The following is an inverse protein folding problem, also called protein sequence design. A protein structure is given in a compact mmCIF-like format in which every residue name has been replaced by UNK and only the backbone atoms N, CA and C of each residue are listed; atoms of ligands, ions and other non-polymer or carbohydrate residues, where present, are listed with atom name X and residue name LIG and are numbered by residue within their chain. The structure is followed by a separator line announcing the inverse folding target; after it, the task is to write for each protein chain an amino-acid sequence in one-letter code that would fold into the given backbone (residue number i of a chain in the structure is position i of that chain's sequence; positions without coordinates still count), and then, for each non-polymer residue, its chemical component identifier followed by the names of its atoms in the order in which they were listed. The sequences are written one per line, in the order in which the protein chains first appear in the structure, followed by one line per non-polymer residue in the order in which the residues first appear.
data_IF_655566263986
#
_entry.id   IF_655566263986
#
_cell.length_a   1.000
_cell.length_b   1.000
_cell.length_c   1.000
_cell.angle_alpha   90.00
_cell.angle_beta   90.00
_cell.angle_gamma   90.00
#
_symmetry.space_group_name_H-M   'P 1'
#
loop_
_entity.id
_entity.type
_entity.pdbx_description
1 polymer ?
#
# COMPACT_ATOMS: atom_id res chain seq x y z
N UNK A 1 -11.37 -13.63 -11.41
CA UNK A 1 -11.34 -12.92 -10.16
C UNK A 1 -9.67 -12.30 -9.55
N UNK A 2 -9.33 -11.46 -10.05
CA UNK A 2 -7.84 -10.34 -10.27
C UNK A 2 -7.81 -10.40 -8.52
N UNK A 3 -6.55 -10.36 -7.40
CA UNK A 3 -5.90 -10.23 -6.60
C UNK A 3 -4.66 -9.32 -6.66
N UNK A 4 -4.53 -8.31 -6.03
CA UNK A 4 -3.36 -7.56 -5.70
C UNK A 4 -2.31 -7.58 -4.44
N UNK A 5 -3.38 -8.70 -3.71
CA UNK A 5 -2.50 -9.54 -2.35
C UNK A 5 -1.12 -10.06 -2.87
N UNK A 6 0.04 -9.86 -1.78
CA UNK A 6 1.41 -10.25 -1.32
C UNK A 6 1.20 -11.42 0.00
N UNK A 7 1.96 -11.81 0.50
CA UNK A 7 2.02 -12.75 1.16
C UNK A 7 4.15 -12.58 1.75
N UNK A 8 3.93 -12.65 2.98
CA UNK A 8 5.59 -12.60 3.39
C UNK A 8 6.45 -11.84 2.31
N UNK A 9 6.16 -10.85 2.03
CA UNK A 9 6.60 -10.09 1.37
C UNK A 9 6.60 -8.80 2.03
N UNK A 10 8.20 -7.87 1.94
CA UNK A 10 8.60 -6.16 2.08
C UNK A 10 8.72 -5.73 0.27
N UNK A 11 7.67 -5.03 0.45
CA UNK A 11 7.44 -3.51 -0.77
C UNK A 11 8.89 -2.78 -0.08
N UNK A 12 9.67 -2.14 -0.99
CA UNK A 12 11.08 -1.49 -0.07
C UNK A 12 10.38 0.06 -1.17
N UNK A 13 10.69 1.45 -0.63
CA UNK A 13 10.34 2.60 -1.45
C UNK A 13 11.08 2.41 -2.85
N UNK A 14 10.34 2.83 -3.70
CA UNK A 14 11.18 3.52 -5.26
C UNK A 14 12.70 3.42 -5.17
N UNK A 15 13.41 3.53 -6.24
CA UNK A 15 14.76 4.01 -6.34
C UNK A 15 14.99 5.23 -6.43
N UNK A 16 13.70 5.81 -7.17
CA UNK A 16 13.84 7.60 -7.62
C UNK A 16 12.71 8.11 -6.09
N UNK A 17 12.47 7.57 -5.13
CA UNK A 17 11.59 8.31 -4.33
C UNK A 17 12.40 9.75 -3.95
N UNK A 18 11.96 10.95 -3.79
CA UNK A 18 11.86 11.52 -3.66
C UNK A 18 12.13 12.47 -2.33
N UNK A 19 11.65 11.95 -1.23
CA UNK A 19 12.23 12.04 0.20
C UNK A 19 12.81 11.29 1.18
N UNK A 20 13.80 11.42 1.64
CA UNK A 20 14.63 11.28 2.94
C UNK A 20 14.42 10.65 4.25
N UNK A 21 12.99 10.75 4.41
CA UNK A 21 12.06 10.05 5.57
C UNK A 21 10.58 10.42 5.22
N UNK A 22 10.04 9.39 5.54
CA UNK A 22 8.48 8.73 5.55
C UNK A 22 7.72 10.39 5.94
N UNK A 23 7.24 10.88 4.76
CA UNK A 23 6.26 11.61 5.08
C UNK A 23 4.26 11.10 4.96
N UNK A 24 3.90 12.22 5.71
CA UNK A 24 2.02 11.38 5.73
C UNK A 24 1.10 12.35 4.79
N UNK A 25 1.06 11.39 3.87
CA UNK A 25 0.14 12.07 2.54
C UNK A 25 -0.71 12.75 2.84
N UNK A 26 -0.61 14.00 1.88
CA UNK A 26 -1.71 15.55 2.53
C UNK A 26 -3.10 15.58 1.83
N UNK A 27 -4.06 15.90 2.30
CA UNK A 27 -5.48 16.44 1.76
C UNK A 27 -4.83 16.84 0.55
N UNK A 28 -5.90 17.22 -0.63
CA UNK A 28 -5.89 17.89 -1.91
C UNK A 28 -7.15 19.23 -2.19
N UNK A 29 -7.30 20.34 -1.73
CA UNK A 29 -8.70 20.68 -2.07
C UNK A 29 -9.88 20.30 -1.02
N UNK A 30 -9.68 20.07 0.42
CA UNK A 30 -10.13 19.78 1.06
C UNK A 30 -10.53 18.68 1.15
N UNK A 31 -9.95 17.68 0.63
CA UNK A 31 -10.50 16.26 0.23
C UNK A 31 -9.06 15.14 0.14
N UNK A 32 -9.46 14.36 1.09
CA UNK A 32 -8.49 13.12 1.17
C UNK A 32 -8.32 12.45 -0.52
N UNK A 33 -6.68 12.06 -0.29
CA UNK A 33 -6.39 11.76 -1.12
C UNK A 33 -5.98 10.11 -1.04
N UNK A 34 -6.48 9.07 -2.41
CA UNK A 34 -6.15 7.73 -2.05
C UNK A 34 -4.64 7.46 -1.36
N UNK A 35 -3.51 8.44 -1.31
CA UNK A 35 -2.65 8.02 -0.79
C UNK A 35 -2.63 8.05 0.57
N UNK A 36 -3.33 9.21 0.95
CA UNK A 36 -3.92 9.53 2.74
C UNK A 36 -5.00 8.04 3.14
N UNK A 37 -5.74 7.92 2.19
CA UNK A 37 -6.94 6.69 2.68
C UNK A 37 -6.00 5.33 3.07
N UNK A 38 -5.17 5.06 1.88
CA UNK A 38 -4.89 4.38 2.11
C UNK A 38 -3.83 4.16 3.82
N UNK A 39 -2.99 5.14 3.74
CA UNK A 39 -2.04 5.48 4.76
C UNK A 39 -2.92 5.70 6.08
N UNK A 40 -3.86 6.08 6.36
CA UNK A 40 -4.35 6.20 7.33
C UNK A 40 -4.81 4.73 7.68
N UNK A 41 -5.89 3.83 6.70
CA UNK A 41 -6.63 2.76 7.09
C UNK A 41 -5.21 1.23 7.30
N UNK A 42 -3.87 1.72 6.69
CA UNK A 42 -2.89 1.11 6.93
C UNK A 42 -2.51 0.76 8.08
N UNK A 43 -2.29 2.24 8.66
CA UNK A 43 -1.40 2.96 9.51
C UNK A 43 -1.94 2.81 11.02
N UNK A 44 -3.22 3.09 10.81
CA UNK A 44 -4.21 3.03 12.17
C UNK A 44 -4.57 1.51 12.17
N UNK A 45 -4.29 0.47 11.58
CA UNK A 45 -4.77 -1.08 11.81
C UNK A 45 -3.65 -1.80 11.13
N UNK A 46 -2.48 -1.72 11.80
CA UNK A 46 -1.56 -2.51 11.56
C UNK A 46 -1.76 -4.24 11.67
N UNK A 47 -1.80 -4.69 10.48
CA UNK A 47 -1.75 -5.91 9.90
C UNK A 47 -3.54 -6.70 10.53
N UNK A 48 -4.19 -6.05 10.01
CA UNK A 48 -5.83 -5.95 9.79
C UNK A 48 -6.52 -6.18 8.86
N UNK A 49 -6.10 -5.73 7.62
CA UNK A 49 -6.32 -5.81 6.16
C UNK A 49 -4.98 -6.09 5.11
N UNK A 50 -5.48 -6.75 4.04
CA UNK A 50 -4.98 -7.49 3.03
C UNK A 50 -4.95 -5.98 2.20
N UNK A 51 -4.58 -6.27 1.18
CA UNK A 51 -4.48 -5.11 0.09
C UNK A 51 -5.87 -5.02 -0.95
N UNK A 52 -6.05 -6.18 -1.47
CA UNK A 52 -7.58 -6.48 -1.97
C UNK A 52 -8.77 -5.37 -0.79
N UNK A 53 -8.49 -5.75 0.15
CA UNK A 53 -9.43 -5.33 1.33
C UNK A 53 -9.33 -3.75 1.45
N UNK A 54 -8.24 -3.25 1.64
CA UNK A 54 -7.58 -2.04 1.45
C UNK A 54 -8.49 -0.92 0.38
N UNK A 55 -7.80 -1.72 -0.71
CA UNK A 55 -8.14 -0.84 -2.39
C UNK A 55 -9.68 -1.38 -2.81
N UNK A 56 -10.24 -2.20 -2.58
CA UNK A 56 -11.80 -2.17 -2.31
C UNK A 56 -12.14 -1.15 -1.51
N UNK A 57 -12.07 -1.19 -0.17
CA UNK A 57 -12.84 -0.44 0.80
C UNK A 57 -12.87 0.96 0.56
N UNK A 58 -10.99 1.67 -0.07
CA UNK A 58 -11.20 2.64 -1.25
C UNK A 58 -11.94 3.36 -1.80
N UNK A 59 -12.06 2.35 -2.66
CA UNK A 59 -12.87 2.28 -4.51
C UNK A 59 -14.55 2.19 -3.85
N UNK A 60 -14.98 1.73 -2.81
CA UNK A 60 -16.13 1.89 -2.50
C UNK A 60 -16.78 2.96 -1.59
N UNK A 61 -16.09 3.86 -1.19
CA UNK A 61 -16.20 4.88 -0.20
C UNK A 61 -15.84 5.50 -1.18
N UNK A 62 -15.08 5.49 -1.77
CA UNK A 62 -14.89 7.19 -2.76
C UNK A 62 -15.91 7.35 -4.15
N UNK A 63 -16.72 5.59 -4.48
CA UNK A 63 -17.41 6.03 -5.67
C UNK A 63 -18.93 5.86 -4.89
N UNK A 64 -19.13 6.13 -3.60
CA UNK A 64 -20.18 5.62 -2.69
C UNK A 64 -20.87 4.33 -2.76
N UNK A 65 -20.29 3.78 -2.97
CA UNK A 65 -20.98 2.24 -3.11
C UNK A 65 -20.93 1.32 -1.78
N UNK A 66 -22.10 0.76 -1.69
CA UNK A 66 -22.01 -0.36 -0.65
C UNK A 66 -20.60 -1.39 -0.87
N UNK A 67 -20.38 -1.62 0.36
CA UNK A 67 -18.96 -2.32 0.80
C UNK A 67 -19.37 -3.95 0.41
N UNK A 68 -20.26 -4.41 -0.55
CA UNK A 68 -21.03 -5.86 -0.57
C UNK A 68 -20.00 -6.82 -1.45
N UNK A 69 -20.59 -7.60 -1.35
CA UNK A 69 -19.91 -8.73 -2.29
C UNK A 69 -20.07 -8.81 -3.63
N UNK A 70 -21.11 -8.27 -4.33
CA UNK A 70 -21.48 -8.27 -5.23
C UNK A 70 -20.46 -6.86 -5.82
N UNK A 71 -20.13 -5.85 -5.08
CA UNK A 71 -19.66 -4.43 -5.35
C UNK A 71 -18.15 -5.25 -5.76
N UNK A 72 -17.97 -5.86 -4.90
CA UNK A 72 -16.22 -6.40 -5.01
C UNK A 72 -16.15 -7.37 -6.29
N UNK A 73 -16.96 -8.54 -6.45
CA UNK A 73 -16.23 -8.67 -7.69
C UNK A 73 -16.50 -8.27 -8.60
N UNK A 74 -17.36 -7.34 -8.48
CA UNK A 74 -17.36 -6.16 -10.46
C UNK A 74 -15.84 -5.54 -10.19
N UNK A 75 -15.54 -5.09 -8.67
CA UNK A 75 -13.99 -4.06 -8.83
C UNK A 75 -12.92 -5.42 -9.47
N UNK A 76 -12.85 -6.21 -8.50
CA UNK A 76 -11.62 -7.57 -9.14
C UNK A 76 -12.17 -8.15 -10.26
N UNK A 77 -13.23 -7.79 -11.31
CA UNK A 77 -13.24 -8.56 -12.29
C UNK A 77 -12.50 -7.86 -13.61
N UNK A 78 -11.70 -6.75 -13.18
CA UNK A 78 -10.40 -6.03 -13.60
C UNK A 78 -9.44 -6.26 -13.01
N UNK A 79 -8.18 -6.21 -14.05
CA UNK A 79 -6.82 -6.16 -12.98
C UNK A 79 -6.75 -5.09 -12.15
N UNK A 80 -6.77 -4.51 -10.99
CA UNK A 80 -6.50 -3.65 -10.43
C UNK A 80 -4.82 -3.71 -10.26
N UNK A 81 -4.43 -1.61 -10.11
CA UNK A 81 -3.19 -1.70 -9.70
C UNK A 81 -2.04 -1.89 -8.17
N UNK A 82 -1.46 -2.80 -8.12
CA UNK A 82 -0.81 -3.55 -6.63
C UNK A 82 -0.14 -2.31 -5.89
N UNK A 83 -0.22 -2.74 -4.85
CA UNK A 83 0.74 -1.33 -3.84
C UNK A 83 1.93 -1.20 -3.94
N UNK A 84 2.82 -1.86 -5.01
CA UNK A 84 3.71 -1.32 -6.06
C UNK A 84 3.62 0.05 -6.61
N UNK A 85 2.14 0.51 -6.88
CA UNK A 85 2.36 1.13 -7.51
C UNK A 85 1.59 2.44 -6.68
N UNK A 86 1.14 2.32 -5.54
CA UNK A 86 0.75 3.49 -4.67
C UNK A 86 1.92 4.59 -4.61
N UNK A 87 1.82 5.41 -4.04
CA UNK A 87 2.20 6.98 -3.60
C UNK A 87 3.35 6.68 -2.80
N UNK A 88 2.78 5.63 -1.39
CA UNK A 88 3.02 5.39 -0.13
C UNK A 88 4.99 5.11 -0.55
N UNK A 89 5.18 4.65 -1.32
CA UNK A 89 6.33 3.69 -1.21
C UNK A 89 6.75 5.00 -2.54
N UNK A 90 6.07 5.20 -3.58
CA UNK A 90 6.66 5.64 -4.66
C UNK A 90 7.14 7.24 -4.61
N UNK A 91 6.36 7.85 -3.22
CA UNK A 91 6.56 9.36 -3.17
C UNK A 91 6.54 9.80 -1.46
N UNK A 92 6.01 9.01 -0.97
CA UNK A 92 5.74 9.40 0.92
C UNK A 92 7.02 8.50 1.35
N UNK A 93 7.50 7.65 1.17
CA UNK A 93 8.75 7.12 1.46
C UNK A 93 8.59 6.19 2.63
N UNK A 94 6.95 5.18 2.56
CA UNK A 94 6.43 4.17 3.37
C UNK A 94 6.97 2.54 2.57
N UNK A 95 7.92 1.90 3.53
CA UNK A 95 7.92 0.49 3.30
C UNK A 95 6.81 -0.11 3.21
N UNK A 96 5.93 -1.12 3.21
CA UNK A 96 4.87 -2.18 2.94
C UNK A 96 5.10 -3.52 3.29
N UNK A 97 5.01 -3.95 4.65
CA UNK A 97 5.25 -5.33 4.64
C UNK A 97 4.22 -6.11 4.85
N UNK A 98 3.94 -7.09 4.44
CA UNK A 98 2.98 -8.36 4.20
C UNK A 98 3.06 -9.38 4.94
N UNK A 99 2.37 -9.35 6.03
CA UNK A 99 3.02 -10.44 6.92
C UNK A 99 2.23 -11.96 6.44
N UNK A 100 2.23 -13.57 6.52
CA UNK A 100 1.93 -14.82 6.17
C UNK A 100 0.32 -14.66 5.64
N UNK A 101 -0.80 -13.89 5.89
CA UNK A 101 -1.83 -13.87 6.19
C UNK A 101 -2.07 -12.54 4.97
N UNK A 102 -1.07 -12.18 4.37
CA UNK A 102 -1.31 -10.44 3.53
C UNK A 102 -1.68 -9.80 4.26
N UNK A 103 -1.68 -9.53 5.40
CA UNK A 103 -2.32 -8.49 6.30
C UNK A 103 -0.82 -7.22 6.23
N UNK A 104 -1.35 -5.69 6.35
CA UNK A 104 -0.33 -5.03 5.94
C UNK A 104 -0.19 -4.35 7.37
N UNK A 105 1.05 -3.11 7.22
CA UNK A 105 1.87 -2.37 8.05
C UNK A 105 2.41 -1.67 7.26
N UNK A 106 2.90 -0.49 7.46
CA UNK A 106 3.92 0.57 7.37
C UNK A 106 4.93 0.49 8.03
N UNK A 107 6.38 0.95 7.53
CA UNK A 107 7.30 1.13 7.99
C UNK A 107 7.74 2.20 7.23
N UNK A 108 7.99 3.08 8.80
CA UNK A 108 9.12 4.41 8.41
C UNK A 108 10.41 4.03 7.74
N UNK A 109 10.92 4.83 7.00
CA UNK A 109 12.04 4.63 6.07
C UNK A 109 12.91 4.51 6.66
N UNK A 110 13.49 6.06 7.74
CA UNK A 110 14.44 5.67 8.71
C UNK A 110 14.76 5.41 10.58
N UNK A 111 13.32 3.79 9.87
CA UNK A 111 13.17 3.45 11.47
C UNK A 111 13.81 1.92 11.28
N UNK A 112 13.86 1.41 12.87
CA UNK A 112 15.25 0.06 12.30
C UNK A 112 14.40 -1.10 12.24
N UNK A 113 13.25 -1.16 12.27
CA UNK A 113 12.61 -2.27 11.39
C UNK A 113 11.83 -2.08 10.20
N UNK A 114 12.28 -0.95 9.66
CA UNK A 114 12.60 -0.48 7.99
C UNK A 114 13.88 -1.50 7.84
N UNK A 115 14.85 -1.27 8.05
CA UNK A 115 15.80 -2.24 7.68
C UNK A 115 16.44 -3.78 8.37
N UNK A 116 15.45 -3.78 9.29
CA UNK A 116 15.41 -5.64 9.64
C UNK A 116 14.99 -5.76 8.70
N UNK A 117 13.21 -5.21 8.25
CA UNK A 117 12.82 -6.04 6.89
C UNK A 117 13.53 -6.16 5.97
N UNK A 118 14.00 -4.84 5.62
CA UNK A 118 15.12 -5.08 4.31
C UNK A 118 16.16 -6.10 4.02
N UNK A 119 16.65 -6.22 5.10
CA UNK A 119 17.36 -7.39 5.50
C UNK A 119 16.87 -8.59 5.62
N UNK A 120 15.69 -9.03 5.83
CA UNK A 120 15.21 -10.09 6.77
C UNK A 120 15.45 -10.99 5.31
N UNK A 121 15.92 -12.55 5.31
CA UNK A 121 16.06 -13.40 4.39
C UNK A 121 14.77 -14.25 3.72
N UNK A 122 13.93 -14.02 4.91
CA UNK A 122 12.82 -15.13 4.66
C UNK A 122 11.66 -14.16 4.29
N UNK A 123 11.87 -13.06 3.96
CA UNK A 123 10.42 -11.91 2.73
C UNK A 123 11.01 -12.24 1.50
N UNK A 124 10.26 -12.05 0.61
CA UNK A 124 10.08 -11.82 -0.62
C UNK A 124 10.41 -10.64 -0.75
N UNK A 125 11.21 -9.50 -1.91
CA UNK A 125 11.78 -8.28 -1.52
C UNK A 125 11.24 -7.89 -3.34
N UNK A 126 10.55 -6.48 -3.13
CA UNK A 126 10.02 -6.02 -3.83
C UNK A 126 10.32 -4.60 -4.20
N UNK A 127 10.61 -3.68 -4.58
CA UNK A 127 10.22 -2.45 -5.01
C UNK A 127 9.67 -1.52 -5.20
N UNK A 128 8.90 -0.46 -4.64
CA UNK A 128 7.87 0.32 -5.31
C UNK A 128 8.27 0.57 -6.80
N UNK A 129 7.35 1.33 -7.44
CA UNK A 129 7.60 1.29 -9.02
C UNK A 129 8.44 2.58 -8.87
N UNK A 130 8.97 2.88 -10.73
CA UNK A 130 9.72 4.09 -10.41
C UNK A 130 8.95 5.37 -10.61
N UNK A 131 9.32 6.10 -10.77
CA UNK A 131 8.17 7.34 -11.04
C UNK A 131 8.46 7.97 -12.44
N UNK A 132 9.81 7.62 -13.13
CA UNK A 132 10.20 7.88 -14.23
C UNK A 132 10.64 6.63 -14.86
N UNK A 133 10.54 6.48 -16.26
CA UNK A 133 11.07 5.37 -16.94
C UNK A 133 12.36 5.75 -16.99
N UNK A 134 13.03 4.93 -17.23
CA UNK A 134 14.51 4.94 -17.45
C UNK A 134 14.70 5.01 -19.06
#
# INVERSE_FOLDING_TARGET
MHTTNYYNTFIEISDDCPVFESEIPKERGGNKTVALLQFEMIAHNPYQFTSDEVLFNIHALRKDLPPNEENKQEFFSKGQACFRASPLGKRYGWGIHFDENGKMALYNLDSPEYQNLKADPNLKHVKAMRNKKL
#
